data_IF_109032820289
#
_entry.id   IF_109032820289
#
_cell.length_a   1.000
_cell.length_b   1.000
_cell.length_c   1.000
_cell.angle_alpha   90.00
_cell.angle_beta   90.00
_cell.angle_gamma   90.00
#
_symmetry.space_group_name_H-M   'P 1'
#
loop_
_entity.id
_entity.type
_entity.pdbx_description
1 polymer ?
#
# COMPACT_ATOMS: atom_id res chain seq x y z
N UNK A 1 -54.90 16.28 8.82
CA UNK A 1 -53.30 16.67 7.76
C UNK A 1 -52.14 15.96 7.80
N UNK A 2 -52.23 14.80 7.32
CA UNK A 2 -50.82 13.90 7.59
C UNK A 2 -49.77 14.38 6.32
N UNK A 3 -48.38 14.85 7.35
CA UNK A 3 -47.45 15.31 6.62
C UNK A 3 -46.42 14.07 6.19
N UNK A 4 -46.55 13.52 5.20
CA UNK A 4 -46.01 12.21 4.48
C UNK A 4 -44.47 12.44 4.44
N UNK A 5 -43.29 12.40 5.50
CA UNK A 5 -42.05 12.39 5.02
C UNK A 5 -41.81 11.37 3.85
N UNK A 6 -41.16 12.40 2.15
CA UNK A 6 -40.79 11.30 1.49
C UNK A 6 -38.94 10.92 2.19
N UNK A 7 -38.78 9.38 2.21
CA UNK A 7 -37.29 9.52 2.48
C UNK A 7 -36.32 9.61 1.07
N UNK A 8 -35.97 10.61 1.22
CA UNK A 8 -34.52 10.35 -0.36
C UNK A 8 -33.85 9.01 -0.48
N UNK A 9 -34.22 8.06 -0.54
CA UNK A 9 -32.73 6.97 -0.88
C UNK A 9 -31.87 7.82 -1.64
N UNK A 10 -30.59 8.11 -1.47
CA UNK A 10 -29.53 8.21 -1.82
C UNK A 10 -28.33 7.07 -2.38
N UNK A 11 -29.65 6.81 -3.80
CA UNK A 11 -28.51 5.61 -4.47
C UNK A 11 -27.02 5.81 -4.42
N UNK A 12 -26.29 5.19 -3.11
CA UNK A 12 -24.88 4.75 -3.04
C UNK A 12 -24.37 4.67 -4.48
N UNK A 13 -23.95 5.02 -5.74
CA UNK A 13 -23.09 5.11 -6.85
C UNK A 13 -22.13 3.82 -6.01
N UNK A 14 -22.04 2.63 -7.00
CA UNK A 14 -21.05 1.86 -6.77
C UNK A 14 -19.66 2.61 -6.74
N UNK A 15 -18.74 2.78 -6.45
CA UNK A 15 -17.60 3.26 -6.01
C UNK A 15 -16.55 2.59 -6.70
N UNK A 16 -15.90 2.89 -7.46
CA UNK A 16 -15.02 1.81 -8.45
C UNK A 16 -14.22 1.47 -7.51
N UNK A 17 -13.78 0.54 -6.76
CA UNK A 17 -12.43 0.27 -6.66
C UNK A 17 -11.28 0.25 -6.53
N UNK A 18 -10.13 0.89 -6.70
CA UNK A 18 -8.73 1.74 -6.68
C UNK A 18 -8.16 0.63 -6.38
N UNK A 19 -7.04 0.21 -7.15
CA UNK A 19 -5.95 -1.09 -7.29
C UNK A 19 -4.84 -0.39 -6.94
N UNK A 20 -3.77 -0.86 -6.22
CA UNK A 20 -2.39 -0.36 -7.05
C UNK A 20 -1.30 -1.69 -6.61
N UNK A 21 -0.34 -1.41 -7.40
CA UNK A 21 0.52 -2.82 -7.51
C UNK A 21 1.65 -2.10 -7.31
N UNK A 22 2.60 -2.55 -6.56
CA UNK A 22 3.97 -2.36 -6.32
C UNK A 22 4.75 -3.21 -6.16
N UNK A 23 5.41 -3.32 -6.74
CA UNK A 23 6.54 -4.53 -7.18
C UNK A 23 8.45 -4.19 -7.72
N UNK A 24 9.18 -5.15 -7.22
CA UNK A 24 10.66 -4.94 -7.43
C UNK A 24 10.78 -6.30 -8.46
N UNK A 25 9.38 -6.24 -9.33
CA UNK A 25 10.13 -7.75 -10.01
C UNK A 25 10.99 -6.94 -11.34
N UNK A 26 11.31 -7.18 -12.55
CA UNK A 26 11.93 -6.62 -14.18
C UNK A 26 11.12 -6.23 -14.87
N UNK A 27 11.13 -5.38 -15.62
CA UNK A 27 10.79 -4.60 -16.57
C UNK A 27 9.40 -5.13 -17.28
N UNK A 28 9.93 -6.64 -17.86
CA UNK A 28 9.07 -7.70 -18.01
C UNK A 28 7.40 -7.91 -18.02
N UNK A 29 7.62 -7.81 -16.88
CA UNK A 29 6.20 -7.40 -15.39
C UNK A 29 5.52 -6.43 -15.58
N UNK A 30 5.76 -5.21 -15.86
CA UNK A 30 5.49 -3.98 -15.62
C UNK A 30 4.14 -4.01 -16.87
N UNK A 31 4.29 -4.05 -18.05
CA UNK A 31 3.14 -4.30 -19.00
C UNK A 31 1.73 -5.12 -18.75
N UNK A 32 2.09 -6.39 -18.21
CA UNK A 32 1.61 -7.23 -17.11
C UNK A 32 0.77 -6.69 -16.31
N UNK A 33 1.67 -6.90 -15.27
CA UNK A 33 0.87 -5.84 -13.82
C UNK A 33 -0.04 -4.45 -14.21
N UNK A 34 0.41 -3.51 -15.43
CA UNK A 34 -0.57 -2.44 -15.58
C UNK A 34 -1.79 -2.66 -15.98
N UNK A 35 -1.58 -3.90 -16.85
CA UNK A 35 -3.38 -4.37 -17.00
C UNK A 35 -4.27 -4.66 -16.28
N UNK A 36 -3.71 -4.97 -14.99
CA UNK A 36 -4.22 -5.77 -13.74
C UNK A 36 -4.61 -5.11 -12.30
N UNK A 37 -4.63 -3.53 -12.73
CA UNK A 37 -4.70 -2.35 -11.65
C UNK A 37 -4.74 -0.60 -11.97
N UNK A 38 -5.26 -0.23 -11.32
CA UNK A 38 -5.64 1.06 -11.88
C UNK A 38 -4.04 2.02 -11.31
N UNK A 39 -2.94 1.82 -10.76
CA UNK A 39 -1.73 1.90 -10.92
C UNK A 39 -0.50 1.31 -10.67
N UNK A 40 0.42 1.27 -10.98
CA UNK A 40 1.45 0.40 -10.76
C UNK A 40 2.85 1.12 -10.25
N UNK A 41 3.44 1.03 -8.97
CA UNK A 41 4.63 1.68 -8.55
C UNK A 41 5.87 0.48 -8.72
N UNK A 42 6.70 0.46 -10.18
CA UNK A 42 7.82 -0.27 -9.84
C UNK A 42 9.21 0.21 -9.12
N UNK A 43 9.53 -0.58 -8.13
CA UNK A 43 10.40 -0.62 -7.09
C UNK A 43 11.56 -0.62 -7.90
N UNK A 44 11.92 -0.05 -9.08
CA UNK A 44 13.20 -0.28 -9.83
C UNK A 44 14.92 0.41 -8.91
N UNK A 45 14.25 0.85 -8.45
CA UNK A 45 15.66 1.43 -7.46
C UNK A 45 16.16 2.56 -7.93
N UNK A 46 15.53 3.34 -9.25
CA UNK A 46 15.95 4.63 -9.57
C UNK A 46 15.19 5.93 -9.06
N UNK A 47 15.11 5.91 -7.68
CA UNK A 47 14.95 7.23 -7.29
C UNK A 47 15.41 7.05 -5.93
N UNK A 48 15.79 8.53 -4.76
CA UNK A 48 16.23 8.86 -3.78
C UNK A 48 15.70 7.91 -2.44
N UNK A 49 16.27 7.18 -1.67
CA UNK A 49 15.31 6.85 -0.59
C UNK A 49 15.17 8.00 0.60
N UNK A 50 14.17 8.21 1.26
CA UNK A 50 13.26 8.79 2.16
C UNK A 50 14.12 9.90 3.27
N UNK A 51 14.25 11.30 2.70
CA UNK A 51 15.10 11.67 3.64
C UNK A 51 15.08 12.03 4.98
N UNK A 52 13.62 11.54 5.45
CA UNK A 52 12.90 11.77 6.60
C UNK A 52 12.57 13.47 6.72
N UNK A 53 12.63 14.42 6.29
CA UNK A 53 12.27 15.25 6.53
C UNK A 53 10.81 15.70 6.65
N UNK A 54 10.03 15.12 6.54
CA UNK A 54 8.56 15.38 6.98
C UNK A 54 7.50 16.66 5.97
N UNK A 55 8.52 16.75 4.99
CA UNK A 55 7.10 17.34 4.14
C UNK A 55 6.26 17.24 3.75
N UNK A 56 5.63 16.03 3.43
CA UNK A 56 4.69 14.87 2.95
C UNK A 56 3.85 15.29 4.48
N UNK A 57 4.22 15.36 5.36
CA UNK A 57 3.41 15.50 6.25
C UNK A 57 2.62 16.92 6.60
N UNK A 58 3.34 18.24 6.41
CA UNK A 58 3.41 19.68 6.52
C UNK A 58 3.31 20.53 5.37
N UNK A 59 4.37 20.65 5.03
CA UNK A 59 4.70 21.86 3.44
C UNK A 59 3.65 21.15 2.34
N UNK A 60 4.18 19.96 1.83
CA UNK A 60 3.23 18.90 1.03
C UNK A 60 2.35 18.24 1.30
N UNK A 61 1.32 18.07 1.56
CA UNK A 61 0.38 17.19 2.13
C UNK A 61 0.21 16.12 0.95
N UNK A 62 1.06 14.88 1.42
CA UNK A 62 0.72 13.41 0.81
C UNK A 62 1.43 13.65 -0.55
N UNK A 63 2.87 14.55 -0.71
CA UNK A 63 3.25 14.75 -1.96
C UNK A 63 5.03 14.96 -0.89
N UNK A 64 5.84 14.53 -1.67
CA UNK A 64 7.16 14.05 -1.54
C UNK A 64 8.06 15.08 -2.20
N UNK A 65 9.63 16.01 -2.00
CA UNK A 65 9.43 17.33 -2.12
C UNK A 65 10.55 16.99 -3.66
N UNK A 66 11.11 15.60 -3.41
CA UNK A 66 11.85 14.76 -4.39
C UNK A 66 11.07 14.74 -5.43
N UNK A 67 11.88 15.47 -6.97
CA UNK A 67 11.35 15.39 -7.93
C UNK A 67 11.75 13.78 -8.88
N UNK A 68 11.10 13.01 -8.20
CA UNK A 68 11.43 11.36 -8.73
C UNK A 68 10.60 10.46 -8.92
N UNK A 69 10.19 9.41 -9.52
CA UNK A 69 9.35 8.48 -10.00
C UNK A 69 7.96 8.40 -8.61
N UNK A 70 8.40 8.68 -7.24
CA UNK A 70 7.85 8.62 -5.85
C UNK A 70 7.57 9.56 -5.60
N UNK A 71 7.37 10.94 -6.40
CA UNK A 71 6.83 11.99 -5.68
C UNK A 71 5.54 11.92 -5.27
N UNK A 72 4.96 11.57 -5.80
CA UNK A 72 3.18 10.99 -5.80
C UNK A 72 2.53 9.75 -5.39
N UNK A 73 3.76 9.12 -4.50
CA UNK A 73 3.45 7.27 -4.17
C UNK A 73 2.97 7.64 -2.56
N UNK A 74 2.70 8.43 -1.87
CA UNK A 74 1.82 8.76 -0.84
C UNK A 74 0.33 9.23 -1.46
N UNK A 75 0.22 10.18 -2.58
CA UNK A 75 -1.29 9.91 -3.01
C UNK A 75 -1.46 8.62 -3.35
N UNK A 76 -0.84 8.20 -4.23
CA UNK A 76 -1.34 7.10 -5.11
C UNK A 76 -1.81 5.95 -4.04
N UNK A 77 -0.71 5.25 -3.18
CA UNK A 77 -0.73 4.52 -2.20
C UNK A 77 -1.88 4.46 -1.37
N UNK A 78 -2.32 6.29 -0.90
CA UNK A 78 -3.27 6.64 -0.24
C UNK A 78 -4.44 6.56 -0.39
N UNK A 79 -4.86 6.72 -2.00
CA UNK A 79 -6.23 6.73 -2.46
C UNK A 79 -6.86 5.33 -2.61
N UNK A 80 -5.84 4.38 -2.78
CA UNK A 80 -6.04 2.82 -3.33
C UNK A 80 -6.72 2.41 -2.53
N UNK A 81 -7.94 1.51 -2.49
CA UNK A 81 -8.37 0.87 -1.66
C UNK A 81 -8.43 -0.65 -1.25
N UNK A 82 -7.30 -1.29 -2.21
CA UNK A 82 -6.79 -2.30 -2.59
C UNK A 82 -5.35 -2.07 -2.71
N UNK A 83 -4.38 -2.72 -2.16
CA UNK A 83 -2.88 -2.28 -2.02
C UNK A 83 -2.30 -4.02 -2.48
N UNK A 84 -1.91 -4.29 -3.76
CA UNK A 84 -0.93 -5.25 -3.76
C UNK A 84 0.32 -5.34 -3.78
N UNK A 85 1.40 -5.96 -3.04
CA UNK A 85 2.84 -5.70 -3.17
C UNK A 85 3.71 -6.93 -3.38
N UNK A 86 4.37 -7.21 -4.66
CA UNK A 86 4.85 -8.18 -4.84
C UNK A 86 6.41 -7.70 -4.72
N UNK A 87 7.29 -8.81 -3.69
CA UNK A 87 8.90 -8.44 -3.31
C UNK A 87 9.26 -9.62 -3.27
N UNK A 88 10.70 -9.55 -3.58
CA UNK A 88 11.25 -10.61 -3.39
C UNK A 88 11.63 -10.60 -1.26
N UNK A 89 12.01 -11.42 -0.79
CA UNK A 89 12.27 -11.78 0.39
C UNK A 89 13.54 -11.43 0.72
N UNK A 90 13.81 -10.24 1.99
CA UNK A 90 14.93 -9.99 2.19
C UNK A 90 15.09 -9.91 3.91
N UNK A 91 15.69 -11.12 3.96
CA UNK A 91 15.87 -11.72 5.72
C UNK A 91 14.32 -11.61 6.18
N UNK A 92 13.36 -11.86 5.63
CA UNK A 92 12.12 -11.95 6.59
C UNK A 92 11.24 -10.54 6.45
N UNK A 93 11.70 -9.76 5.28
CA UNK A 93 11.13 -8.16 5.31
C UNK A 93 11.19 -8.05 3.71
N UNK A 94 10.52 -6.90 3.15
CA UNK A 94 10.48 -6.75 1.93
C UNK A 94 12.02 -6.06 1.67
N UNK A 95 12.30 -6.64 -0.18
CA UNK A 95 13.50 -5.58 -0.56
C UNK A 95 13.63 -4.13 -0.41
N UNK A 96 15.05 -4.17 -0.46
CA UNK A 96 15.02 -2.59 -0.40
C UNK A 96 14.49 -1.39 -1.37
N UNK A 97 14.47 -1.97 -2.28
CA UNK A 97 13.80 -1.06 -2.99
C UNK A 97 12.07 -1.04 -2.76
N UNK A 98 11.38 -2.32 -2.81
CA UNK A 98 9.73 -2.16 -2.60
C UNK A 98 9.73 -1.24 -0.62
N UNK A 99 10.49 -1.15 0.47
CA UNK A 99 11.03 -1.08 1.76
C UNK A 99 11.20 1.17 0.85
N UNK A 100 12.24 1.12 0.23
CA UNK A 100 12.31 2.82 -0.20
C UNK A 100 10.76 3.22 -0.55
N UNK A 101 9.80 2.32 -1.43
CA UNK A 101 8.59 2.96 -2.08
C UNK A 101 7.61 3.35 -0.55
N UNK A 102 7.68 2.27 0.18
CA UNK A 102 7.25 2.06 1.47
C UNK A 102 7.51 3.42 2.40
N UNK A 103 8.69 3.76 2.42
CA UNK A 103 9.26 4.38 3.08
C UNK A 103 9.25 5.93 2.94
N UNK A 104 9.14 6.13 1.40
CA UNK A 104 8.62 7.46 0.72
C UNK A 104 6.67 7.79 0.79
N UNK A 105 6.16 6.43 1.17
CA UNK A 105 4.86 7.05 1.55
C UNK A 105 4.46 7.49 2.72
N UNK A 106 4.84 7.35 3.99
CA UNK A 106 4.69 7.97 5.38
C UNK A 106 3.57 8.74 5.26
N UNK A 107 3.34 9.94 4.06
CA UNK A 107 2.84 11.19 3.77
C UNK A 107 1.15 10.14 3.63
N UNK A 108 0.88 9.06 3.60
CA UNK A 108 -0.37 8.15 3.65
C UNK A 108 -1.15 8.75 4.90
N UNK A 109 -0.38 8.85 5.83
CA UNK A 109 -1.01 9.49 7.45
C UNK A 109 -0.65 11.19 7.85
N UNK A 110 -1.00 11.48 8.46
CA UNK A 110 -1.02 12.73 8.89
C UNK A 110 0.22 12.99 10.09
N UNK A 111 0.49 13.89 10.91
CA UNK A 111 1.79 13.76 11.68
C UNK A 111 1.04 13.86 13.22
N UNK A 112 -1.03 14.05 13.44
CA UNK A 112 -1.37 13.86 14.29
C UNK A 112 -1.92 12.00 14.61
N UNK A 113 -1.50 11.60 15.95
CA UNK A 113 -1.61 10.52 16.55
C UNK A 113 -3.20 10.52 16.92
N UNK A 114 -3.11 9.49 17.23
CA UNK A 114 -4.96 8.86 17.48
C UNK A 114 -4.96 7.03 17.64
N UNK A 115 -5.66 6.58 18.49
CA UNK A 115 -5.72 5.22 19.07
C UNK A 115 -6.62 4.52 18.47
N UNK A 116 -5.93 3.22 17.59
CA UNK A 116 -7.16 2.32 17.39
C UNK A 116 -6.35 0.95 18.27
N UNK A 117 -8.11 0.92 18.84
CA UNK A 117 -7.72 -0.32 19.65
C UNK A 117 -6.90 0.46 20.84
N UNK A 118 -5.98 -0.15 21.21
CA UNK A 118 -4.80 -0.05 22.58
C UNK A 118 -3.63 0.08 22.23
N UNK A 119 -3.60 0.99 20.99
CA UNK A 119 -2.27 1.01 20.25
C UNK A 119 -2.39 2.77 19.51
N UNK A 120 -1.06 3.37 19.46
CA UNK A 120 -1.32 4.86 18.97
C UNK A 120 -1.28 4.09 17.75
N UNK A 121 -1.57 5.09 16.92
CA UNK A 121 -1.37 5.29 15.33
C UNK A 121 -1.79 6.67 14.69
N UNK A 122 -0.70 6.93 14.08
CA UNK A 122 -1.02 8.06 12.77
C UNK A 122 -2.07 8.19 12.77
N UNK A 123 -2.68 9.51 12.39
CA UNK A 123 -4.54 9.69 11.88
C UNK A 123 -3.93 8.97 10.07
N UNK A 124 -4.99 8.48 9.41
CA UNK A 124 -4.92 8.75 8.31
C UNK A 124 -5.11 9.32 7.78
N UNK A 125 -4.82 10.02 6.52
CA UNK A 125 -5.06 10.89 5.84
C UNK A 125 -6.60 10.08 4.60
N UNK A 126 -5.93 9.77 4.69
CA UNK A 126 -7.01 9.08 3.18
C UNK A 126 -8.60 8.50 3.58
N UNK A 127 -8.50 8.27 5.13
CA UNK A 127 -9.34 6.85 5.96
C UNK A 127 -9.09 5.42 5.60
N UNK A 128 -9.92 4.71 5.95
CA UNK A 128 -9.64 3.22 6.01
C UNK A 128 -10.05 2.62 4.60
N UNK A 129 -9.34 1.76 4.48
CA UNK A 129 -8.87 0.60 3.04
C UNK A 129 -9.33 -0.42 3.33
N UNK A 130 -9.55 -1.39 2.38
CA UNK A 130 -10.50 -2.36 2.13
C UNK A 130 -8.89 -3.62 2.30
N UNK A 131 -8.55 -3.60 1.53
CA UNK A 131 -7.32 -5.00 1.76
C UNK A 131 -5.89 -4.87 1.31
N UNK A 132 -5.04 -5.20 2.09
CA UNK A 132 -3.31 -5.31 1.55
C UNK A 132 -2.58 -6.70 0.95
N UNK A 133 -2.53 -7.06 0.31
CA UNK A 133 -2.03 -8.35 -0.29
C UNK A 133 -0.40 -8.39 -0.43
N UNK A 134 0.43 -8.99 0.13
CA UNK A 134 2.07 -9.32 0.20
C UNK A 134 2.41 -10.69 -0.83
N UNK A 135 2.33 -10.91 -1.66
CA UNK A 135 3.26 -11.76 -2.30
C UNK A 135 4.54 -11.89 -2.29
N UNK A 136 5.52 -12.44 -1.61
CA UNK A 136 6.19 -12.78 -1.10
C UNK A 136 7.25 -14.12 -2.43
N UNK A 137 8.68 -13.87 -2.34
CA UNK A 137 9.29 -14.37 -3.50
C UNK A 137 10.84 -14.66 -3.25
N UNK A 138 11.30 -15.71 -3.42
CA UNK A 138 12.73 -16.08 -3.22
C UNK A 138 13.12 -16.60 -2.26
N UNK A 139 14.19 -16.90 -1.97
CA UNK A 139 14.64 -17.78 -0.49
C UNK A 139 13.50 -17.50 0.80
N UNK A 140 13.25 -18.20 0.92
CA UNK A 140 12.45 -18.41 2.51
C UNK A 140 12.56 -19.35 3.69
N UNK A 141 13.41 -19.20 4.67
CA UNK A 141 12.94 -19.89 5.67
C UNK A 141 11.74 -19.93 6.42
N UNK A 142 11.05 -21.17 7.36
CA UNK A 142 10.05 -20.94 8.24
C UNK A 142 9.98 -19.57 9.09
N UNK A 143 10.96 -19.52 9.52
CA UNK A 143 11.40 -17.97 10.63
C UNK A 143 10.93 -16.62 9.90
N UNK A 144 11.79 -16.28 8.96
CA UNK A 144 11.86 -15.48 8.05
C UNK A 144 10.60 -15.03 7.79
N UNK A 145 9.73 -16.08 6.82
CA UNK A 145 8.08 -16.21 6.84
C UNK A 145 7.33 -15.80 7.75
N UNK A 146 7.28 -16.20 8.86
CA UNK A 146 7.05 -15.82 10.58
C UNK A 146 7.32 -13.76 10.63
N UNK A 147 8.20 -14.05 10.39
CA UNK A 147 8.76 -12.82 10.73
C UNK A 147 8.59 -11.65 9.32
N UNK A 148 8.16 -11.74 8.49
CA UNK A 148 7.70 -10.94 7.26
C UNK A 148 5.92 -10.73 7.50
N UNK A 149 5.36 -11.96 8.05
CA UNK A 149 4.09 -11.66 7.99
C UNK A 149 3.41 -11.31 9.61
N UNK A 150 4.27 -11.60 10.48
CA UNK A 150 3.61 -10.51 11.48
C UNK A 150 3.97 -9.07 11.41
N UNK A 151 5.33 -8.74 10.80
CA UNK A 151 5.91 -7.04 10.18
C UNK A 151 4.48 -6.61 9.19
N UNK A 152 4.14 -7.43 8.47
CA UNK A 152 3.32 -7.01 7.10
C UNK A 152 1.95 -6.54 7.75
N UNK A 153 1.67 -7.57 8.64
CA UNK A 153 0.57 -7.35 9.64
C UNK A 153 0.11 -5.61 10.44
N UNK A 154 1.60 -5.57 10.74
CA UNK A 154 1.84 -4.30 11.60
C UNK A 154 1.70 -3.24 10.32
N UNK A 155 2.23 -3.27 9.48
CA UNK A 155 2.21 -2.10 7.99
C UNK A 155 0.64 -1.98 7.86
N UNK A 156 -0.41 -3.32 7.76
CA UNK A 156 -1.52 -3.37 7.08
C UNK A 156 -2.39 -2.12 8.04
N UNK A 157 -2.32 -2.36 9.53
CA UNK A 157 -2.76 -1.71 10.30
C UNK A 157 -2.31 -0.37 10.41
N UNK A 158 -1.15 -0.10 10.20
CA UNK A 158 -0.77 1.35 9.97
C UNK A 158 -0.95 2.44 8.95
N UNK A 159 -1.25 1.50 7.35
CA UNK A 159 -1.82 2.17 6.30
C UNK A 159 -3.62 2.28 6.62
N UNK A 160 -4.16 1.89 7.35
CA UNK A 160 -5.72 1.69 7.78
C UNK A 160 -6.41 0.40 6.67
N UNK A 161 -5.58 -0.56 6.48
CA UNK A 161 -6.26 -1.63 5.87
C UNK A 161 -7.05 -2.64 6.86
N UNK A 162 -8.75 -2.73 6.35
CA UNK A 162 -9.22 -4.03 6.88
C UNK A 162 -9.19 -5.19 6.93
N UNK A 163 -8.54 -5.38 6.00
CA UNK A 163 -8.41 -6.55 5.85
C UNK A 163 -6.79 -7.22 5.73
N UNK A 164 -6.04 -8.16 5.76
CA UNK A 164 -4.41 -8.35 5.38
C UNK A 164 -4.21 -9.76 4.82
N UNK A 165 -3.87 -9.92 3.93
CA UNK A 165 -3.07 -11.38 2.86
C UNK A 165 -2.11 -11.43 2.80
N UNK A 166 -1.14 -12.86 3.50
CA UNK A 166 0.10 -12.73 3.06
C UNK A 166 0.24 -14.05 2.57
N UNK A 167 0.84 -14.26 1.09
CA UNK A 167 1.16 -15.43 0.46
C UNK A 167 2.83 -15.62 -0.16
N UNK A 168 3.36 -16.51 0.09
CA UNK A 168 4.86 -16.64 0.12
C UNK A 168 4.67 -17.84 -1.23
N UNK A 169 5.37 -17.21 -2.37
CA UNK A 169 5.16 -17.63 -4.02
C UNK A 169 6.73 -18.62 -4.07
N UNK A 170 6.73 -19.95 -4.31
CA UNK A 170 7.70 -20.63 -4.51
C UNK A 170 8.42 -20.46 -6.23
N UNK A 171 7.28 -19.71 -6.94
CA UNK A 171 7.49 -19.98 -8.53
C UNK A 171 6.30 -18.26 -8.70
N UNK A 172 6.88 -17.75 -9.61
CA UNK A 172 6.51 -16.61 -10.37
C UNK A 172 5.50 -16.55 -11.05
N UNK A 173 5.25 -18.25 -11.35
CA UNK A 173 4.75 -18.39 -12.97
C UNK A 173 3.23 -18.35 -12.84
N UNK A 174 3.15 -18.36 -11.28
CA UNK A 174 1.75 -18.03 -11.09
C UNK A 174 1.29 -17.29 -10.89
N UNK A 175 1.66 -15.96 -10.78
CA UNK A 175 1.79 -14.58 -10.32
C UNK A 175 0.64 -13.79 -11.39
N UNK A 176 0.45 -14.24 -12.09
CA UNK A 176 -0.77 -13.56 -13.07
C UNK A 176 -2.37 -13.87 -12.43
N UNK A 177 -2.24 -15.36 -11.94
CA UNK A 177 -3.29 -15.65 -11.56
C UNK A 177 -3.79 -15.17 -9.83
N UNK A 178 -2.83 -14.59 -9.10
CA UNK A 178 -3.29 -13.82 -7.94
C UNK A 178 -3.17 -12.74 -8.14
N UNK A 179 -3.06 -11.97 -8.83
CA UNK A 179 -2.88 -10.13 -8.53
C UNK A 179 -3.98 -9.73 -9.87
#
# INVERSE_FOLDING_TARGET
MKHEKKENSVVKGDKRRMKTIIHDLGEEYDSLLKNKCDNTISANGKYAPCQGCFGCWTKHPAQCFMKDTLQMACRVIGKSDELIIVTENCYGAYSPAVKNVLDRSIGVSTPFSTYRGKQMHHTLRYGKKEKLRIYAYGDMTIDEEKTFRYMAERNAINYGFKEFEFQYLKSLDKLEENV
#
